data_IF_769946496652
#
_entry.id   IF_769946496652
#
_cell.length_a   1.000
_cell.length_b   1.000
_cell.length_c   1.000
_cell.angle_alpha   90.00
_cell.angle_beta   90.00
_cell.angle_gamma   90.00
#
_symmetry.space_group_name_H-M   'P 1'
#
loop_
_entity.id
_entity.type
_entity.pdbx_description
1 polymer ?
#
# COMPACT_ATOMS: atom_id res chain seq x y z
N UNK A 1 -4.02 -16.98 -1.24
CA UNK A 1 -4.61 -15.58 -1.11
C UNK A 1 -5.10 -15.34 -2.67
N UNK A 2 -5.89 -15.68 -3.36
CA UNK A 2 -6.41 -15.25 -4.65
C UNK A 2 -6.65 -13.64 -4.55
N UNK A 3 -7.64 -13.33 -3.89
CA UNK A 3 -7.80 -12.10 -3.58
C UNK A 3 -7.20 -10.90 -3.29
N UNK A 4 -5.96 -11.10 -2.48
CA UNK A 4 -4.92 -9.82 -2.94
C UNK A 4 -3.87 -9.50 -3.81
N UNK A 5 -3.68 -10.67 -4.71
CA UNK A 5 -2.64 -10.76 -5.86
C UNK A 5 -3.53 -9.88 -6.78
N UNK A 6 -5.16 -10.68 -6.78
CA UNK A 6 -5.86 -9.90 -8.17
C UNK A 6 -5.83 -8.41 -7.73
N UNK A 7 -5.79 -8.13 -6.86
CA UNK A 7 -6.17 -6.50 -6.05
C UNK A 7 -5.07 -5.42 -6.01
N UNK A 8 -3.58 -6.17 -5.89
CA UNK A 8 -2.54 -5.11 -6.64
C UNK A 8 -2.29 -4.46 -7.33
N UNK A 9 -2.67 -4.67 -8.14
CA UNK A 9 -3.00 -3.42 -9.87
C UNK A 9 -3.65 -2.54 -9.36
N UNK A 10 -4.79 -2.28 -8.76
CA UNK A 10 -5.96 -1.34 -8.17
C UNK A 10 -5.00 -0.55 -6.84
N UNK A 11 -4.65 -1.27 -6.38
CA UNK A 11 -3.82 -0.53 -5.29
C UNK A 11 -2.88 0.22 -5.78
N UNK A 12 -1.28 -0.11 -6.50
CA UNK A 12 -0.94 0.70 -7.38
C UNK A 12 -1.61 1.91 -8.24
N UNK A 13 -2.70 1.69 -8.82
CA UNK A 13 -3.49 2.81 -9.46
C UNK A 13 -3.73 3.95 -8.34
N UNK A 14 -4.23 3.45 -7.05
CA UNK A 14 -4.58 4.21 -6.04
C UNK A 14 -3.42 5.15 -5.52
N UNK A 15 -2.19 4.63 -5.04
CA UNK A 15 -1.34 5.16 -5.08
C UNK A 15 -0.70 5.78 -5.64
N UNK A 16 -0.51 5.48 -7.02
CA UNK A 16 -0.02 7.03 -8.29
C UNK A 16 -1.18 8.05 -8.08
N UNK A 17 -2.58 7.74 -8.16
CA UNK A 17 -3.59 8.55 -8.21
C UNK A 17 -3.39 10.07 -7.57
N UNK A 18 -3.22 9.57 -6.14
CA UNK A 18 -3.08 10.34 -4.44
C UNK A 18 -1.54 10.66 -4.44
N UNK A 19 -0.88 10.23 -4.80
CA UNK A 19 1.16 10.56 -5.18
C UNK A 19 0.56 11.82 -6.15
N UNK A 20 -0.02 11.81 -6.94
CA UNK A 20 -0.06 12.68 -7.81
C UNK A 20 -1.09 13.77 -7.26
N UNK A 21 -2.24 13.68 -6.94
CA UNK A 21 -3.12 14.43 -6.14
C UNK A 21 -2.59 15.39 -4.96
N UNK A 22 -1.23 14.57 -4.37
CA UNK A 22 -0.49 15.59 -3.41
C UNK A 22 0.54 15.93 -3.80
N UNK A 23 1.14 15.64 -5.23
CA UNK A 23 2.32 16.35 -5.81
C UNK A 23 3.42 15.51 -5.25
N UNK A 24 3.45 14.64 -4.51
CA UNK A 24 4.62 14.04 -3.88
C UNK A 24 5.32 13.14 -4.93
N UNK A 25 6.55 13.42 -4.82
CA UNK A 25 7.34 13.08 -5.78
C UNK A 25 8.14 11.38 -5.99
N UNK A 26 7.80 10.68 -6.90
CA UNK A 26 8.81 9.29 -6.54
C UNK A 26 10.00 9.53 -5.27
N UNK A 27 10.76 10.32 -5.60
CA UNK A 27 11.50 10.46 -4.17
C UNK A 27 10.94 10.24 -3.21
N UNK A 28 10.29 11.44 -2.80
CA UNK A 28 9.84 11.45 -1.46
C UNK A 28 9.21 10.59 -1.13
N UNK A 29 8.66 9.99 -1.54
CA UNK A 29 7.53 8.73 -1.18
C UNK A 29 8.22 7.21 -1.05
N UNK A 30 9.48 7.40 -1.83
CA UNK A 30 10.97 6.68 -1.77
C UNK A 30 11.00 6.41 -0.54
N UNK A 31 11.60 7.48 0.13
CA UNK A 31 12.18 7.99 0.97
C UNK A 31 11.45 7.53 2.31
N UNK A 32 10.17 8.26 2.34
CA UNK A 32 9.31 8.41 3.51
C UNK A 32 8.84 6.62 3.32
N UNK A 33 8.82 5.35 2.71
CA UNK A 33 8.50 4.59 3.25
C UNK A 33 10.10 3.64 2.86
N UNK A 34 11.07 4.20 3.15
CA UNK A 34 12.33 3.65 3.45
C UNK A 34 12.85 2.70 2.42
N UNK A 35 12.46 3.23 1.21
CA UNK A 35 12.72 2.38 0.17
C UNK A 35 13.57 2.50 -1.14
N UNK A 36 13.94 1.73 -2.19
CA UNK A 36 14.91 2.52 -3.24
C UNK A 36 13.98 3.15 -3.92
N UNK A 37 13.89 3.99 -4.48
CA UNK A 37 13.88 4.94 -5.75
C UNK A 37 13.42 3.83 -6.97
N UNK A 38 14.61 3.44 -7.61
CA UNK A 38 14.88 2.54 -8.61
C UNK A 38 13.61 1.45 -8.26
N UNK A 39 13.39 0.62 -7.82
CA UNK A 39 12.37 -0.26 -7.02
C UNK A 39 11.25 -0.15 -6.87
N UNK A 40 10.74 1.29 -6.44
CA UNK A 40 9.44 2.00 -5.88
C UNK A 40 9.05 2.10 -7.74
N UNK A 41 9.67 2.98 -8.90
CA UNK A 41 9.58 3.32 -9.77
C UNK A 41 9.11 2.59 -10.56
N UNK A 42 9.85 1.33 -10.67
CA UNK A 42 9.55 -0.16 -11.60
C UNK A 42 8.35 -0.84 -10.74
N UNK A 43 8.03 -0.92 -9.59
CA UNK A 43 7.08 -1.19 -8.85
C UNK A 43 5.41 -0.43 -9.35
N UNK A 44 5.50 0.88 -9.55
CA UNK A 44 4.87 1.85 -9.72
C UNK A 44 4.16 1.65 -11.48
N UNK A 45 5.25 1.37 -11.95
CA UNK A 45 5.03 1.07 -13.72
C UNK A 45 4.39 -0.12 -13.87
N UNK A 46 5.06 -1.22 -13.23
CA UNK A 46 5.36 -2.43 -13.58
C UNK A 46 4.61 -3.73 -13.37
N UNK A 47 3.38 -3.08 -12.01
CA UNK A 47 3.16 -3.98 -11.27
C UNK A 47 3.89 -4.13 -9.76
N UNK A 48 3.13 -4.71 -8.63
CA UNK A 48 3.83 -4.88 -7.42
C UNK A 48 4.10 -6.44 -7.25
N UNK A 49 5.18 -7.20 -7.36
CA UNK A 49 5.90 -8.11 -6.87
C UNK A 49 6.45 -8.01 -5.20
N UNK A 50 6.05 -7.23 -4.71
CA UNK A 50 6.55 -6.89 -3.61
C UNK A 50 5.54 -7.56 -2.14
N UNK A 51 5.62 -7.30 -1.24
CA UNK A 51 4.92 -8.29 0.00
C UNK A 51 3.80 -7.13 0.82
N UNK A 52 2.72 -7.55 1.31
CA UNK A 52 1.89 -6.64 1.50
C UNK A 52 2.64 -5.39 2.78
N UNK A 53 3.28 -5.81 3.00
CA UNK A 53 4.39 -4.94 4.03
C UNK A 53 4.93 -3.41 3.59
N UNK A 54 5.24 -3.78 2.54
CA UNK A 54 5.43 -2.32 1.51
C UNK A 54 4.46 -1.70 1.09
N UNK A 55 3.37 -2.44 0.51
CA UNK A 55 1.99 -1.29 0.11
C UNK A 55 1.68 -0.90 1.39
N UNK A 56 1.70 -1.14 2.77
CA UNK A 56 0.94 -0.78 3.69
C UNK A 56 2.12 0.50 4.18
N UNK A 57 3.15 0.25 3.97
CA UNK A 57 4.51 1.69 4.41
C UNK A 57 4.18 2.82 3.48
N UNK A 58 4.17 2.56 2.14
CA UNK A 58 3.26 3.61 0.61
C UNK A 58 2.38 4.20 1.02
N UNK A 59 1.57 3.45 1.66
CA UNK A 59 -0.31 4.19 1.96
C UNK A 59 0.12 4.81 3.34
N UNK A 60 0.43 4.16 4.31
CA UNK A 60 0.55 5.46 5.18
C UNK A 60 1.60 6.37 5.14
N UNK A 61 2.82 6.16 4.23
CA UNK A 61 3.56 7.23 3.61
C UNK A 61 2.92 8.52 2.45
N UNK A 62 1.55 8.35 2.50
CA UNK A 62 1.24 9.08 1.47
C UNK A 62 -0.09 9.57 2.64
N UNK A 63 -0.56 9.02 3.75
CA UNK A 63 -1.02 9.65 5.38
C UNK A 63 -2.64 9.02 4.76
N UNK A 64 -2.66 7.59 4.00
CA UNK A 64 -3.70 7.01 4.08
C UNK A 64 -3.98 6.06 5.10
N UNK A 65 -5.17 6.17 5.93
CA UNK A 65 -5.69 4.73 6.85
C UNK A 65 -5.58 3.85 6.40
N UNK A 66 -4.68 2.88 6.89
CA UNK A 66 -4.91 1.36 6.42
C UNK A 66 -5.89 1.07 7.62
N UNK A 67 -7.21 0.59 7.42
CA UNK A 67 -8.08 -0.97 8.13
C UNK A 67 -8.08 -1.67 7.31
N UNK A 68 -6.91 -2.58 8.51
CA UNK A 68 -6.89 -4.18 8.51
C UNK A 68 -8.32 -4.72 8.79
N UNK A 69 -9.19 -5.50 8.27
CA UNK A 69 -10.38 -5.98 9.03
C UNK A 69 -9.64 -7.36 9.15
N UNK A 70 -9.36 -8.13 10.22
CA UNK A 70 -9.31 -9.63 10.56
C UNK A 70 -10.35 -10.46 10.82
N UNK A 71 -10.90 -11.00 9.88
CA UNK A 71 -12.13 -12.05 10.09
C UNK A 71 -11.20 -13.38 11.18
N UNK A 72 -11.72 -13.40 11.85
CA UNK A 72 -11.22 -14.79 13.17
C UNK A 72 -12.31 -15.82 12.36
N UNK A 73 -11.65 -16.92 11.75
CA UNK A 73 -12.60 -18.06 11.42
C UNK A 73 -12.94 -19.05 12.37
N UNK A 74 -12.56 -19.20 13.35
CA UNK A 74 -12.98 -20.14 14.67
C UNK A 74 -14.18 -19.06 15.23
N UNK A 75 -14.38 -17.59 15.38
CA UNK A 75 -15.07 -17.29 15.80
C UNK A 75 -16.48 -16.19 14.69
N UNK A 76 -16.10 -15.91 14.07
CA UNK A 76 -16.76 -15.37 12.92
C UNK A 76 -16.53 -13.86 13.03
N UNK A 77 -16.05 -13.62 14.38
CA UNK A 77 -15.84 -11.84 14.36
C UNK A 77 -14.56 -11.25 13.92
N UNK A 78 -15.07 -10.07 13.45
CA UNK A 78 -14.10 -9.44 12.71
C UNK A 78 -13.77 -8.44 13.55
N UNK A 79 -12.03 -8.34 13.95
CA UNK A 79 -11.59 -6.73 14.25
C UNK A 79 -11.05 -6.17 13.75
N UNK A 80 -11.01 -4.72 13.44
CA UNK A 80 -10.65 -3.88 12.82
C UNK A 80 -9.21 -2.89 13.14
N UNK A 81 -8.54 -3.62 12.40
CA UNK A 81 -7.18 -2.49 13.12
C UNK A 81 -6.99 -1.33 12.50
N UNK A 82 -6.72 -0.27 12.87
CA UNK A 82 -6.41 1.25 12.49
C UNK A 82 -4.97 1.36 12.67
N UNK A 83 -4.03 1.09 11.43
CA UNK A 83 -3.09 1.86 11.69
C UNK A 83 -3.14 3.46 10.93
N UNK A 84 -3.02 4.51 12.25
CA UNK A 84 -2.94 5.63 11.56
C UNK A 84 -1.08 5.90 12.36
N UNK A 85 -0.72 7.30 11.25
CA UNK A 85 0.52 8.17 12.19
C UNK A 85 0.65 8.57 12.80
#
# INVERSE_FOLDING_TARGET
>A
MKCFEDNKDQLVKLINKQRDADGISVRALAKTADCSQSGLNQTLKKGFSASLDKLLLLLNALGFTVTLTIKHAATGKETNIRLRK
#
